data_IF_147866140995
#
_entry.id   IF_147866140995
#
_cell.length_a   1.000
_cell.length_b   1.000
_cell.length_c   1.000
_cell.angle_alpha   90.00
_cell.angle_beta   90.00
_cell.angle_gamma   90.00
#
_symmetry.space_group_name_H-M   'P 1'
#
loop_
_entity.id
_entity.type
_entity.pdbx_description
1 polymer ?
#
# COMPACT_ATOMS: atom_id res chain seq x y z
N UNK A 1 36.59 -28.57 -7.37
CA UNK A 1 36.67 -27.26 -6.27
C UNK A 1 36.07 -25.78 -7.32
N UNK A 2 36.65 -25.02 -8.12
CA UNK A 2 36.80 -23.96 -9.00
C UNK A 2 35.27 -24.29 -9.38
N UNK A 3 34.08 -25.09 -10.00
CA UNK A 3 32.90 -25.40 -10.41
C UNK A 3 32.07 -25.49 -9.68
N UNK A 4 32.36 -26.19 -8.60
CA UNK A 4 31.04 -25.71 -7.51
C UNK A 4 31.29 -24.76 -6.69
N UNK A 5 32.07 -23.56 -6.56
CA UNK A 5 32.03 -22.54 -6.05
C UNK A 5 31.22 -21.71 -7.01
N UNK A 6 31.50 -21.37 -8.35
CA UNK A 6 31.24 -21.10 -9.30
C UNK A 6 29.39 -21.23 -9.31
N UNK A 7 29.27 -22.44 -9.45
CA UNK A 7 27.76 -22.25 -9.27
C UNK A 7 26.93 -22.31 -8.36
N UNK A 8 27.35 -22.29 -6.75
CA UNK A 8 27.03 -21.70 -5.44
C UNK A 8 26.83 -20.47 -5.92
N UNK A 9 27.44 -19.75 -6.40
CA UNK A 9 27.53 -18.13 -6.72
C UNK A 9 26.42 -17.88 -7.36
N UNK A 10 26.11 -18.68 -8.51
CA UNK A 10 25.08 -18.14 -9.45
C UNK A 10 23.67 -18.45 -8.92
N UNK A 11 23.50 -19.58 -8.05
CA UNK A 11 22.74 -19.69 -7.27
C UNK A 11 22.25 -18.59 -6.32
N UNK A 12 23.00 -18.64 -5.39
CA UNK A 12 22.98 -17.44 -4.56
C UNK A 12 22.51 -15.87 -5.08
N UNK A 13 22.72 -15.98 -6.11
CA UNK A 13 22.39 -15.03 -7.51
C UNK A 13 20.90 -14.39 -7.90
N UNK A 14 20.70 -15.45 -8.18
CA UNK A 14 19.12 -15.94 -8.58
C UNK A 14 17.77 -15.75 -7.79
N UNK A 15 19.15 -16.10 -6.23
CA UNK A 15 18.05 -16.35 -5.19
C UNK A 15 17.58 -15.02 -4.73
N UNK A 16 18.87 -14.27 -4.83
CA UNK A 16 18.81 -12.71 -4.27
C UNK A 16 17.75 -11.95 -5.20
N UNK A 17 17.82 -12.35 -6.54
CA UNK A 17 16.92 -11.45 -7.69
C UNK A 17 15.81 -11.82 -7.34
N UNK A 18 15.04 -12.78 -6.91
CA UNK A 18 13.76 -13.34 -6.81
C UNK A 18 13.42 -12.98 -5.39
N UNK A 19 14.08 -13.02 -4.42
CA UNK A 19 13.94 -12.25 -3.04
C UNK A 19 14.01 -10.64 -3.25
N UNK A 20 14.53 -9.73 -4.25
CA UNK A 20 14.12 -8.79 -4.55
C UNK A 20 12.44 -8.41 -5.03
N UNK A 21 12.34 -9.25 -6.00
CA UNK A 21 11.39 -9.19 -6.82
C UNK A 21 10.20 -9.22 -5.62
N UNK A 22 10.23 -10.20 -5.34
CA UNK A 22 9.07 -10.37 -3.74
C UNK A 22 9.18 -9.27 -2.85
N UNK A 23 10.59 -8.61 -2.58
CA UNK A 23 10.56 -7.53 -1.67
C UNK A 23 10.07 -6.37 -2.05
N UNK A 24 10.15 -5.83 -3.50
CA UNK A 24 9.09 -5.08 -4.46
C UNK A 24 7.97 -5.48 -3.81
N UNK A 25 7.05 -6.48 -4.40
CA UNK A 25 5.94 -6.51 -4.25
C UNK A 25 5.47 -6.67 -3.30
N UNK A 26 5.68 -7.09 -2.19
CA UNK A 26 5.62 -7.24 -0.60
C UNK A 26 5.38 -5.72 -0.13
N UNK A 27 6.45 -4.96 -0.56
CA UNK A 27 6.37 -3.68 -0.18
C UNK A 27 5.63 -2.70 -0.86
N UNK A 28 4.86 -2.97 -1.63
CA UNK A 28 3.69 -2.05 -2.35
C UNK A 28 2.39 -2.99 -1.87
N UNK A 29 2.19 -3.82 -0.94
CA UNK A 29 1.13 -4.87 -0.87
C UNK A 29 0.28 -5.24 -1.42
N UNK A 30 1.21 -6.25 -2.14
CA UNK A 30 1.15 -7.48 -2.70
C UNK A 30 0.43 -8.48 -1.84
N UNK A 31 -0.24 -9.71 -1.80
CA UNK A 31 -0.97 -10.82 -1.15
C UNK A 31 0.68 -11.88 -1.18
N UNK A 32 0.58 -12.33 0.07
CA UNK A 32 1.17 -13.10 0.63
C UNK A 32 1.52 -14.28 -0.30
N UNK A 33 0.85 -14.69 -0.94
CA UNK A 33 0.95 -16.13 -1.81
C UNK A 33 1.38 -15.43 -3.29
N UNK A 34 1.25 -14.54 -3.15
CA UNK A 34 1.17 -13.95 -4.73
C UNK A 34 2.90 -13.42 -4.54
N UNK A 35 3.33 -13.17 -3.73
CA UNK A 35 4.65 -12.87 -3.47
C UNK A 35 5.45 -14.13 -3.32
N UNK A 36 5.30 -15.59 -2.66
CA UNK A 36 5.86 -16.36 -2.55
C UNK A 36 5.69 -17.68 -3.88
N UNK A 37 4.42 -16.97 -4.79
CA UNK A 37 4.40 -17.70 -5.98
C UNK A 37 5.78 -16.95 -7.23
N UNK A 38 5.59 -15.46 -6.96
CA UNK A 38 6.56 -14.85 -7.69
C UNK A 38 7.79 -15.56 -7.18
N UNK A 39 8.78 -15.38 -6.24
CA UNK A 39 9.80 -15.92 -5.83
C UNK A 39 10.19 -17.13 -6.36
N UNK A 40 8.83 -18.19 -6.10
CA UNK A 40 9.23 -19.39 -6.68
C UNK A 40 9.12 -19.81 -8.02
N UNK A 41 8.55 -19.19 -8.54
CA UNK A 41 8.19 -19.35 -10.00
C UNK A 41 9.62 -18.59 -10.84
N UNK A 42 10.69 -17.19 -10.05
CA UNK A 42 11.81 -17.05 -10.81
C UNK A 42 12.78 -18.26 -10.68
N UNK A 43 12.48 -18.79 -9.42
CA UNK A 43 13.61 -19.52 -9.03
C UNK A 43 13.68 -21.16 -9.65
N UNK A 44 12.40 -21.51 -10.17
CA UNK A 44 12.08 -22.37 -10.89
C UNK A 44 12.17 -22.26 -12.26
N UNK A 45 12.29 -20.90 -12.79
CA UNK A 45 12.48 -20.35 -14.42
C UNK A 45 14.65 -20.99 -14.30
N UNK A 46 15.12 -20.10 -13.38
CA UNK A 46 16.44 -21.23 -13.38
C UNK A 46 16.77 -22.23 -12.96
N UNK A 47 16.16 -23.28 -13.13
CA UNK A 47 15.95 -24.57 -12.74
C UNK A 47 16.92 -24.48 -10.90
N UNK A 48 16.09 -23.48 -9.74
CA UNK A 48 16.47 -23.86 -8.23
C UNK A 48 15.00 -24.64 -8.21
N UNK A 49 15.25 -26.02 -8.08
CA UNK A 49 13.86 -27.30 -6.98
C UNK A 49 14.04 -27.09 -5.43
N UNK A 50 15.31 -27.01 -5.13
CA UNK A 50 15.36 -27.43 -3.63
C UNK A 50 15.20 -25.98 -3.16
N UNK A 51 14.54 -25.02 -2.91
CA UNK A 51 13.95 -23.41 -2.36
C UNK A 51 12.79 -23.79 -1.55
N UNK A 52 12.80 -23.30 -0.12
CA UNK A 52 11.76 -23.15 0.80
C UNK A 52 11.61 -21.46 1.36
N UNK A 53 10.36 -21.13 1.02
CA UNK A 53 9.91 -19.64 1.26
C UNK A 53 8.86 -19.44 1.80
N UNK A 54 9.20 -19.00 3.24
CA UNK A 54 8.13 -18.63 3.85
C UNK A 54 8.33 -16.79 4.14
N UNK A 55 6.77 -16.16 3.54
CA UNK A 55 6.70 -15.05 3.46
C UNK A 55 5.90 -14.31 5.01
N UNK A 56 5.90 -12.92 5.36
CA UNK A 56 5.16 -12.65 6.02
C UNK A 56 4.67 -11.32 6.23
N UNK A 57 3.94 -10.91 6.48
CA UNK A 57 3.66 -9.09 6.02
C UNK A 57 4.64 -8.18 6.23
N UNK A 58 5.72 -8.48 6.83
CA UNK A 58 6.81 -7.57 7.00
C UNK A 58 8.21 -8.15 6.95
N UNK A 59 8.36 -9.46 6.63
CA UNK A 59 9.36 -10.05 6.14
C UNK A 59 9.21 -10.77 5.39
N UNK A 60 10.48 -11.83 4.36
CA UNK A 60 10.79 -12.88 3.71
C UNK A 60 12.10 -13.73 4.18
N UNK A 61 11.48 -14.69 4.23
CA UNK A 61 12.74 -15.88 4.53
C UNK A 61 12.56 -17.00 4.02
N UNK A 62 13.85 -16.99 3.03
CA UNK A 62 14.38 -18.12 1.92
C UNK A 62 15.43 -18.98 2.29
N UNK A 63 15.13 -20.09 1.98
CA UNK A 63 16.48 -21.24 1.53
C UNK A 63 16.31 -21.73 0.30
N UNK A 64 17.63 -22.39 0.33
CA UNK A 64 17.58 -23.18 -0.81
C UNK A 64 18.81 -23.79 -0.32
N UNK A 65 18.75 -25.46 -0.54
CA UNK A 65 20.00 -26.24 -0.21
C UNK A 65 19.26 -27.49 0.00
N UNK A 66 19.85 -28.88 -0.24
CA UNK A 66 19.80 -30.02 0.96
C UNK A 66 20.67 -30.36 1.49
N UNK A 67 20.42 -32.22 1.61
CA UNK A 67 21.89 -32.75 2.58
C UNK A 67 22.67 -32.67 1.88
N UNK A 68 23.03 -32.53 0.74
CA UNK A 68 24.25 -32.62 -0.19
C UNK A 68 24.55 -31.29 -1.31
N UNK A 69 23.79 -30.28 -1.00
CA UNK A 69 24.12 -29.32 -1.52
C UNK A 69 24.31 -27.84 0.07
N UNK A 70 24.99 -27.10 -0.01
CA UNK A 70 25.51 -25.67 0.66
C UNK A 70 24.05 -25.20 1.23
N UNK A 71 23.56 -24.93 2.27
CA UNK A 71 22.44 -24.41 2.97
C UNK A 71 22.85 -23.21 2.10
N UNK A 72 22.19 -22.40 1.18
CA UNK A 72 22.14 -21.18 1.62
C UNK A 72 20.71 -20.74 2.60
N UNK A 73 20.75 -19.30 3.27
CA UNK A 73 19.08 -18.89 4.27
C UNK A 73 19.80 -17.64 4.24
N UNK A 74 18.45 -17.20 3.97
CA UNK A 74 18.64 -15.31 3.93
C UNK A 74 17.04 -15.12 4.58
N UNK A 75 16.78 -13.70 5.55
CA UNK A 75 15.70 -13.72 6.30
C UNK A 75 15.76 -11.98 5.85
N UNK A 76 14.87 -10.83 5.03
CA UNK A 76 14.66 -10.09 5.21
C UNK A 76 14.04 -8.90 5.32
N UNK A 77 13.65 -8.02 6.03
CA UNK A 77 12.96 -7.69 6.82
C UNK A 77 12.07 -6.57 5.68
N UNK A 78 11.30 -6.07 5.54
CA UNK A 78 10.18 -5.31 4.62
C UNK A 78 9.53 -4.90 4.98
N UNK A 79 9.75 -3.49 5.06
CA UNK A 79 8.73 -2.12 5.34
C UNK A 79 7.74 -2.18 5.17
N UNK A 80 6.76 -2.28 5.76
CA UNK A 80 5.15 -1.56 5.17
C UNK A 80 4.81 -0.03 4.92
N UNK A 81 4.83 -0.40 3.17
CA UNK A 81 4.80 0.99 2.23
C UNK A 81 3.19 1.53 1.90
N UNK A 82 2.99 2.53 1.11
CA UNK A 82 1.95 2.75 0.42
C UNK A 82 1.82 1.41 -0.22
N UNK A 83 0.45 1.51 -0.72
CA UNK A 83 -0.03 0.46 -1.97
C UNK A 83 0.31 1.20 -3.19
N UNK A 84 1.29 -0.02 -4.04
CA UNK A 84 1.34 0.68 -5.49
C UNK A 84 1.09 -0.31 -6.48
N UNK A 85 -0.19 -0.89 -6.71
CA UNK A 85 -0.30 -2.13 -7.77
C UNK A 85 0.40 -1.90 -8.72
N UNK A 86 0.44 -0.88 -9.75
CA UNK A 86 1.42 -0.96 -10.72
C UNK A 86 2.74 -1.55 -10.52
N UNK A 87 3.40 -1.68 -9.32
CA UNK A 87 4.70 -2.18 -9.26
C UNK A 87 4.82 -3.77 -9.09
N UNK A 88 3.70 -4.08 -8.62
CA UNK A 88 2.76 -5.31 -8.21
C UNK A 88 3.13 -6.08 -9.47
N UNK A 89 2.35 -5.32 -10.36
CA UNK A 89 1.76 -5.71 -11.90
C UNK A 89 3.14 -6.02 -12.27
N UNK A 90 3.85 -4.49 -12.63
CA UNK A 90 4.71 -4.55 -13.40
C UNK A 90 6.22 -5.81 -12.85
N UNK A 91 5.81 -6.31 -11.97
CA UNK A 91 6.76 -7.50 -11.33
C UNK A 91 6.43 -8.62 -11.36
N UNK A 92 5.53 -8.73 -11.45
CA UNK A 92 4.23 -10.13 -11.80
C UNK A 92 4.35 -10.35 -13.40
N UNK A 93 4.47 -9.11 -13.78
CA UNK A 93 4.57 -9.55 -15.56
C UNK A 93 6.17 -9.88 -15.92
N UNK A 94 7.25 -9.12 -15.14
CA UNK A 94 8.72 -9.62 -15.32
C UNK A 94 8.75 -11.35 -14.77
N UNK A 95 7.93 -11.48 -13.71
CA UNK A 95 8.70 -12.96 -13.39
C UNK A 95 7.90 -14.10 -14.37
N UNK A 96 6.84 -13.79 -15.45
CA UNK A 96 6.44 -14.40 -16.38
C UNK A 96 7.05 -14.45 -18.12
N UNK A 97 7.71 -13.40 -18.35
CA UNK A 97 8.99 -13.09 -19.27
C UNK A 97 10.30 -13.84 -18.86
N UNK A 98 10.47 -14.15 -18.00
CA UNK A 98 11.60 -14.59 -17.46
C UNK A 98 11.60 -16.60 -17.68
N UNK A 99 10.01 -16.84 -17.68
CA UNK A 99 9.99 -18.03 -18.03
C UNK A 99 9.65 -17.95 -19.29
N UNK A 100 8.96 -17.40 -20.36
CA UNK A 100 8.92 -17.37 -21.52
C UNK A 100 9.96 -16.92 -22.00
N UNK A 101 10.96 -16.33 -22.47
CA UNK A 101 11.89 -15.81 -22.98
C UNK A 101 13.68 -15.96 -22.63
N UNK A 102 13.19 -16.51 -21.51
CA UNK A 102 15.03 -17.18 -21.36
C UNK A 102 15.52 -15.69 -20.77
N UNK A 103 15.22 -14.81 -19.78
CA UNK A 103 15.77 -13.67 -19.53
C UNK A 103 17.17 -14.09 -18.81
N UNK A 104 18.25 -13.23 -18.98
CA UNK A 104 19.33 -13.66 -18.10
C UNK A 104 19.30 -12.98 -16.86
N UNK A 105 20.12 -12.98 -15.96
CA UNK A 105 20.04 -12.69 -14.25
C UNK A 105 20.24 -10.95 -14.43
N UNK A 106 21.24 -10.89 -15.34
CA UNK A 106 21.49 -9.43 -15.22
C UNK A 106 20.47 -8.41 -15.82
N UNK A 107 19.32 -9.08 -16.87
CA UNK A 107 18.55 -7.84 -17.27
C UNK A 107 17.56 -7.87 -16.47
N UNK A 108 17.14 -9.44 -15.65
CA UNK A 108 16.40 -9.36 -14.79
C UNK A 108 16.70 -8.28 -13.44
N UNK A 109 17.53 -8.10 -12.92
CA UNK A 109 18.22 -7.35 -12.32
C UNK A 109 17.57 -5.73 -12.47
N UNK A 110 18.64 -5.11 -14.01
CA UNK A 110 17.95 -3.94 -14.36
C UNK A 110 16.49 -3.60 -14.38
N UNK A 111 15.76 -4.96 -15.06
CA UNK A 111 14.41 -4.56 -14.99
C UNK A 111 13.16 -4.22 -13.21
N UNK A 112 14.47 -4.82 -12.50
CA UNK A 112 13.52 -4.69 -11.20
C UNK A 112 14.07 -3.55 -10.45
N UNK A 113 15.50 -2.56 -11.00
CA UNK A 113 15.42 -1.67 -10.65
C UNK A 113 14.71 -0.83 -11.31
N UNK A 114 14.63 -0.53 -12.24
CA UNK A 114 13.54 -0.08 -13.03
C UNK A 114 12.44 0.54 -12.66
N UNK A 115 12.03 -1.18 -11.63
CA UNK A 115 10.59 -0.92 -11.49
C UNK A 115 10.38 -0.15 -10.33
N UNK A 116 11.75 -0.18 -9.31
CA UNK A 116 11.85 -0.06 -8.06
C UNK A 116 12.07 1.50 -7.98
N UNK A 117 12.69 2.52 -8.99
CA UNK A 117 12.87 3.83 -9.36
C UNK A 117 12.38 4.29 -9.64
N UNK A 118 11.20 3.61 -10.45
CA UNK A 118 9.94 4.27 -11.23
C UNK A 118 9.34 5.33 -10.51
N UNK A 119 9.10 6.43 -11.12
CA UNK A 119 8.48 7.51 -11.05
C UNK A 119 7.09 7.33 -10.31
N UNK A 120 6.54 7.78 -9.30
CA UNK A 120 5.29 7.48 -9.04
C UNK A 120 4.77 9.05 -10.36
N UNK A 121 3.49 8.60 -9.66
CA UNK A 121 2.74 10.06 -11.01
C UNK A 121 2.67 11.23 -10.44
N UNK A 122 2.74 12.31 -11.43
CA UNK A 122 2.80 13.52 -11.01
C UNK A 122 2.17 14.27 -9.61
N UNK A 123 2.65 14.90 -9.12
CA UNK A 123 1.63 15.86 -8.29
C UNK A 123 0.44 16.31 -8.24
N UNK A 124 0.78 16.86 -9.01
CA UNK A 124 -0.49 17.67 -9.66
C UNK A 124 -1.49 16.47 -10.27
N UNK A 125 -0.91 15.86 -11.21
CA UNK A 125 -2.68 14.25 -11.07
C UNK A 125 -2.82 14.25 -9.93
N UNK A 126 -2.12 13.77 -9.13
CA UNK A 126 -2.33 12.76 -7.49
C UNK A 126 -3.65 14.01 -6.98
N UNK A 127 -2.96 15.15 -7.09
CA UNK A 127 -3.90 16.40 -6.43
C UNK A 127 -5.65 16.03 -7.01
N UNK A 128 -5.49 16.22 -8.30
CA UNK A 128 -6.93 16.26 -9.25
C UNK A 128 -7.32 15.39 -9.45
N UNK A 129 -6.52 13.91 -9.32
CA UNK A 129 -7.60 12.59 -9.32
C UNK A 129 -7.80 12.46 -7.37
N UNK A 130 -7.60 12.78 -7.04
CA UNK A 130 -8.13 12.68 -5.17
C UNK A 130 -9.02 13.56 -5.04
N UNK A 131 -8.96 14.98 -5.62
CA UNK A 131 -9.92 15.70 -5.17
C UNK A 131 -11.54 15.11 -6.11
N UNK A 132 -11.24 14.82 -7.62
CA UNK A 132 -11.98 13.93 -8.25
C UNK A 132 -12.83 12.98 -8.10
N UNK A 133 -11.99 11.76 -7.02
CA UNK A 133 -12.02 11.13 -6.60
C UNK A 133 -13.01 11.10 -5.28
N UNK A 134 -12.81 11.75 -4.44
CA UNK A 134 -13.65 12.34 -2.91
C UNK A 134 -14.86 12.57 -3.37
N UNK A 135 -15.51 13.51 -4.61
CA UNK A 135 -16.39 14.09 -5.26
C UNK A 135 -17.22 12.74 -5.69
N UNK A 136 -16.80 12.16 -6.51
CA UNK A 136 -17.50 11.05 -7.14
C UNK A 136 -18.15 10.10 -5.95
N UNK A 137 -17.65 9.92 -4.76
CA UNK A 137 -17.93 9.56 -3.66
C UNK A 137 -18.83 9.77 -2.70
N UNK A 138 -18.49 11.35 -2.57
CA UNK A 138 -19.70 12.50 -1.84
C UNK A 138 -21.02 12.05 -2.91
N UNK A 139 -20.94 12.44 -3.79
CA UNK A 139 -21.79 12.03 -4.65
C UNK A 139 -22.83 10.42 -4.49
N UNK A 140 -22.14 9.69 -4.90
CA UNK A 140 -22.68 8.33 -4.23
C UNK A 140 -23.44 8.04 -3.28
N UNK A 141 -22.72 9.00 -1.77
CA UNK A 141 -23.29 8.77 -0.76
C UNK A 141 -24.39 10.00 -0.39
N UNK A 142 -25.29 10.26 -2.08
CA UNK A 142 -26.20 11.41 -1.97
C UNK A 142 -25.80 12.85 -1.72
N UNK A 143 -24.56 13.35 -2.13
CA UNK A 143 -24.13 14.97 -2.16
C UNK A 143 -24.64 15.76 -3.43
N UNK A 144 -25.18 17.06 -2.87
CA UNK A 144 -25.76 17.56 -4.06
C UNK A 144 -24.17 18.01 -5.50
N UNK A 145 -25.24 18.54 -6.19
CA UNK A 145 -23.51 19.28 -7.26
C UNK A 145 -22.97 20.04 -6.87
N UNK A 146 -23.33 20.83 -5.41
CA UNK A 146 -22.72 21.90 -4.76
C UNK A 146 -21.69 21.07 -3.88
N UNK A 147 -21.96 19.88 -3.57
CA UNK A 147 -20.73 18.93 -2.35
C UNK A 147 -20.12 17.83 -3.46
N UNK A 148 -20.59 17.72 -4.26
CA UNK A 148 -19.53 17.70 -5.43
C UNK A 148 -18.22 18.26 -5.29
N UNK A 149 -18.52 19.71 -6.16
CA UNK A 149 -17.50 20.87 -5.91
C UNK A 149 -16.84 21.27 -4.72
N UNK A 150 -17.50 21.07 -3.25
CA UNK A 150 -16.90 20.97 -2.06
C UNK A 150 -16.04 20.15 -2.24
N UNK A 151 -16.13 18.53 -2.37
CA UNK A 151 -15.28 17.63 -2.08
C UNK A 151 -14.12 17.52 -2.72
N UNK A 152 -14.08 18.09 -4.23
CA UNK A 152 -13.23 18.77 -5.27
C UNK A 152 -11.89 19.39 -4.36
N UNK A 153 -12.51 20.38 -3.96
CA UNK A 153 -12.06 21.40 -3.16
C UNK A 153 -11.24 20.56 -1.94
N UNK A 154 -11.39 20.19 -1.33
CA UNK A 154 -11.73 19.30 0.05
C UNK A 154 -10.58 17.92 -0.17
N UNK A 155 -10.81 17.14 -1.25
CA UNK A 155 -9.89 16.67 -1.82
C UNK A 155 -8.56 16.75 -2.29
N UNK A 156 -8.41 17.64 -2.97
CA UNK A 156 -7.30 17.86 -3.45
C UNK A 156 -6.90 19.11 -2.36
N UNK A 157 -7.18 19.55 -1.86
CA UNK A 157 -6.07 20.32 -0.89
C UNK A 157 -5.54 19.24 0.76
N UNK A 158 -6.64 18.47 0.83
CA UNK A 158 -6.28 17.03 1.88
C UNK A 158 -4.38 16.59 0.87
N UNK A 159 -4.81 15.97 -0.44
CA UNK A 159 -3.96 15.54 -1.04
C UNK A 159 -2.84 16.57 -1.24
N UNK A 160 -2.77 17.67 -1.45
CA UNK A 160 -1.77 18.80 -1.08
C UNK A 160 -0.77 18.67 -0.43
N UNK A 161 -1.78 18.99 0.86
CA UNK A 161 -1.46 18.36 2.06
C UNK A 161 -0.46 17.18 2.74
N UNK A 162 -1.21 16.27 2.35
CA UNK A 162 -0.23 14.96 2.23
C UNK A 162 1.07 14.61 1.41
N UNK A 163 1.32 15.46 -0.07
CA UNK A 163 2.66 15.70 -0.66
C UNK A 163 4.14 16.69 -0.19
N UNK A 164 2.97 17.99 -0.12
CA UNK A 164 3.75 18.68 0.35
C UNK A 164 3.88 19.46 2.09
N UNK A 165 3.36 19.05 2.63
CA UNK A 165 3.36 19.40 3.74
C UNK A 165 3.87 18.51 4.95
N UNK A 166 3.40 17.09 4.18
CA UNK A 166 3.33 15.64 5.36
C UNK A 166 4.63 15.56 5.88
N UNK A 167 4.53 15.68 7.21
CA UNK A 167 6.30 15.84 8.05
C UNK A 167 6.35 14.18 8.20
N UNK A 168 7.75 13.44 7.86
CA UNK A 168 8.13 12.09 7.51
C UNK A 168 8.48 12.00 8.95
N UNK A 169 8.60 13.14 9.89
CA UNK A 169 9.63 12.90 11.60
C UNK A 169 7.88 12.73 12.35
N UNK A 170 7.01 12.56 11.85
CA UNK A 170 5.75 12.58 12.95
C UNK A 170 5.43 11.00 12.42
N UNK A 171 5.10 10.39 13.40
CA UNK A 171 4.94 8.84 13.19
C UNK A 171 3.59 8.64 12.91
N UNK A 172 3.33 7.62 11.81
CA UNK A 172 2.20 7.35 11.13
C UNK A 172 1.13 7.40 11.20
N UNK A 173 0.40 6.97 13.07
CA UNK A 173 -0.63 7.18 13.39
C UNK A 173 -1.20 8.66 13.83
N UNK A 174 0.11 9.51 14.18
CA UNK A 174 -0.61 10.70 14.24
C UNK A 174 -0.51 11.35 12.84
N UNK A 175 0.45 11.11 12.03
CA UNK A 175 -0.17 11.85 10.20
C UNK A 175 -1.45 11.65 9.99
N UNK A 176 -1.87 10.09 10.13
CA UNK A 176 -3.20 9.77 9.94
C UNK A 176 -4.34 10.49 10.72
N UNK A 177 -4.38 10.88 11.99
CA UNK A 177 -5.11 11.80 12.63
C UNK A 177 -5.27 13.05 12.01
N UNK A 178 -3.95 13.24 11.99
CA UNK A 178 -4.30 14.83 11.47
C UNK A 178 -4.63 15.08 10.37
N UNK A 179 -4.24 13.98 9.23
CA UNK A 179 -4.50 14.64 7.94
C UNK A 179 -6.33 14.23 7.92
N UNK A 180 -6.74 13.23 8.61
CA UNK A 180 -8.94 13.58 9.17
C UNK A 180 -8.99 14.22 9.71
N UNK A 181 -8.50 15.14 10.68
CA UNK A 181 -9.02 16.55 11.41
C UNK A 181 -9.12 17.26 10.27
N UNK A 182 -7.97 17.60 9.15
CA UNK A 182 -8.11 18.38 8.49
C UNK A 182 -9.17 18.47 7.44
N UNK A 183 -9.03 16.93 6.43
CA UNK A 183 -10.29 16.95 6.00
C UNK A 183 -11.81 17.46 6.75
N UNK A 184 -12.06 16.81 8.06
CA UNK A 184 -13.08 17.42 8.46
C UNK A 184 -13.73 18.81 8.80
N UNK A 185 -12.19 19.32 9.20
CA UNK A 185 -12.56 20.61 9.22
C UNK A 185 -12.22 21.86 7.57
N UNK A 186 -11.91 21.28 6.59
CA UNK A 186 -12.32 21.57 5.50
C UNK A 186 -13.69 21.38 5.17
N UNK A 187 -14.70 20.31 5.42
CA UNK A 187 -15.59 19.72 5.34
C UNK A 187 -16.73 20.92 6.11
N UNK A 188 -16.11 21.39 7.11
CA UNK A 188 -17.29 21.89 7.93
C UNK A 188 -16.82 23.58 7.44
N UNK A 189 -15.59 24.26 6.82
CA UNK A 189 -15.18 25.33 6.29
C UNK A 189 -16.71 25.38 4.79
N UNK A 190 -16.21 24.04 4.37
CA UNK A 190 -17.48 24.56 2.72
C UNK A 190 -18.82 24.41 3.67
N UNK A 191 -19.32 23.70 4.53
CA UNK A 191 -20.83 23.71 4.91
C UNK A 191 -21.13 24.80 5.31
N UNK A 192 -20.29 25.55 6.20
CA UNK A 192 -20.35 26.47 7.22
C UNK A 192 -20.38 28.01 6.22
N UNK A 193 -19.40 28.02 5.67
CA UNK A 193 -19.03 29.55 4.58
C UNK A 193 -19.16 29.42 3.27
N UNK A 194 -19.10 27.79 2.33
CA UNK A 194 -19.23 28.20 1.37
C UNK A 194 -20.52 27.11 0.72
N UNK A 195 -21.01 26.63 -0.32
CA UNK A 195 -22.32 26.60 -0.98
C UNK A 195 -22.15 25.00 -1.10
N UNK A 196 -21.43 23.94 0.34
CA UNK A 196 -21.92 22.80 1.11
C UNK A 196 -23.12 22.28 1.55
N UNK A 197 -24.05 21.66 0.93
CA UNK A 197 -25.62 21.27 1.56
C UNK A 197 -25.47 20.07 2.61
N UNK A 198 -24.98 18.98 2.02
CA UNK A 198 -24.68 17.91 2.94
C UNK A 198 -23.53 17.62 3.64
N UNK A 199 -23.09 18.25 4.27
CA UNK A 199 -22.14 17.66 5.68
C UNK A 199 -21.99 15.80 5.67
N UNK A 200 -22.68 15.33 5.56
CA UNK A 200 -22.62 13.99 5.64
C UNK A 200 -21.82 13.26 4.79
N UNK A 201 -21.95 13.85 3.03
CA UNK A 201 -21.58 13.42 1.54
C UNK A 201 -20.39 13.33 1.72
N UNK A 202 -19.75 14.83 1.95
CA UNK A 202 -18.80 15.19 1.62
C UNK A 202 -17.27 14.78 2.87
N UNK A 203 -18.04 14.98 4.18
CA UNK A 203 -17.10 13.74 4.98
C UNK A 203 -16.69 12.70 4.62
N UNK A 204 -18.03 12.10 4.65
CA UNK A 204 -17.55 10.49 3.88
C UNK A 204 -16.99 10.30 2.39
N UNK A 205 -16.96 11.30 1.42
CA UNK A 205 -16.40 11.27 0.15
C UNK A 205 -14.70 11.97 0.25
N UNK A 206 -14.42 12.33 1.38
CA UNK A 206 -13.30 12.50 1.61
C UNK A 206 -12.27 12.02 2.47
N UNK A 207 -13.37 11.09 3.38
CA UNK A 207 -12.32 10.16 4.63
C UNK A 207 -12.55 8.72 3.63
N UNK A 208 -13.52 8.15 3.00
CA UNK A 208 -13.21 7.46 1.79
C UNK A 208 -11.40 6.96 1.38
N UNK A 209 -11.46 8.28 0.85
CA UNK A 209 -9.75 7.66 0.19
C UNK A 209 -8.96 7.34 0.66
N UNK A 210 -8.97 7.22 2.37
CA UNK A 210 -7.99 6.83 3.30
C UNK A 210 -8.63 5.91 4.07
N UNK A 211 -9.55 4.87 4.01
CA UNK A 211 -9.89 3.82 4.53
C UNK A 211 -9.02 2.46 3.77
N UNK A 212 -8.60 1.97 4.45
CA UNK A 212 -7.35 1.05 4.10
C UNK A 212 -7.92 -0.40 3.33
N UNK A 213 -8.80 0.04 2.53
CA UNK A 213 -9.57 -1.02 1.88
C UNK A 213 -8.46 -2.40 1.44
N UNK A 214 -7.62 -1.97 0.93
CA UNK A 214 -6.69 -2.72 -0.04
C UNK A 214 -6.14 -3.91 1.30
N UNK A 215 -5.71 -2.93 2.73
CA UNK A 215 -5.18 -3.68 3.60
C UNK A 215 -6.19 -4.98 4.07
N UNK A 216 -7.47 -3.51 4.13
CA UNK A 216 -8.49 -4.87 5.17
C UNK A 216 -8.93 -6.28 4.27
N UNK A 217 -9.25 -6.08 2.43
CA UNK A 217 -9.47 -6.80 1.85
C UNK A 217 -8.41 -8.19 1.40
N UNK A 218 -7.02 -7.70 1.76
CA UNK A 218 -5.81 -8.97 1.95
C UNK A 218 -5.83 -9.61 3.10
N UNK A 219 -5.72 -8.80 4.35
CA UNK A 219 -5.85 -9.41 5.49
C UNK A 219 -7.15 -10.67 5.23
N UNK A 220 -8.22 -10.25 5.05
CA UNK A 220 -9.31 -11.27 5.10
C UNK A 220 -9.06 -12.34 3.84
N UNK A 221 -8.40 -12.33 2.55
CA UNK A 221 -7.91 -13.03 2.05
C UNK A 221 -6.64 -14.31 2.46
N UNK A 222 -5.40 -13.56 3.04
CA UNK A 222 -4.70 -14.23 3.92
C UNK A 222 -5.26 -15.29 4.81
N UNK A 223 -6.05 -14.43 5.80
CA UNK A 223 -7.27 -15.61 6.86
C UNK A 223 -7.64 -16.86 5.97
N UNK A 224 -8.10 -16.40 4.68
CA UNK A 224 -8.78 -17.35 4.00
C UNK A 224 -8.05 -18.62 3.41
N UNK A 225 -6.63 -18.00 3.12
CA UNK A 225 -5.62 -18.95 2.84
C UNK A 225 -5.09 -19.61 3.68
N UNK A 226 -5.13 -19.71 4.67
CA UNK A 226 -4.77 -20.16 6.12
C UNK A 226 -3.60 -19.57 6.62
N UNK A 227 -2.82 -18.64 6.11
CA UNK A 227 -2.04 -17.20 6.99
C UNK A 227 -2.57 -16.66 7.65
N UNK A 228 -3.13 -17.13 9.18
CA UNK A 228 -3.54 -16.22 9.96
C UNK A 228 -3.04 -14.96 10.47
N UNK A 229 -1.56 -15.28 10.51
CA UNK A 229 -0.48 -14.61 10.75
C UNK A 229 -0.57 -13.40 10.15
N UNK A 230 0.20 -13.37 9.20
CA UNK A 230 -0.01 -12.17 8.38
C UNK A 230 -1.01 -11.62 8.10
N UNK A 231 -2.39 -12.17 7.75
CA UNK A 231 -3.89 -11.87 8.07
C UNK A 231 -4.67 -10.92 9.37
N UNK A 232 -4.02 -11.71 10.51
CA UNK A 232 -3.99 -10.90 11.85
C UNK A 232 -3.24 -9.91 11.63
N UNK A 233 -2.51 -9.48 11.57
CA UNK A 233 -1.09 -7.87 11.39
C UNK A 233 -1.96 -7.31 10.48
N UNK A 234 -2.51 -7.60 9.41
CA UNK A 234 -2.48 -6.51 8.34
C UNK A 234 -4.06 -6.42 8.67
N UNK A 235 -4.63 -6.89 9.12
CA UNK A 235 -6.10 -6.77 10.11
C UNK A 235 -5.91 -5.81 11.21
N UNK A 236 -4.98 -5.91 12.20
CA UNK A 236 -4.55 -5.08 13.37
C UNK A 236 -4.60 -3.93 12.99
N UNK A 237 -3.87 -3.35 11.81
CA UNK A 237 -3.14 -2.33 11.13
C UNK A 237 -4.56 -1.73 10.13
N UNK A 238 -5.53 -2.48 10.03
CA UNK A 238 -6.59 -1.41 8.98
C UNK A 238 -7.40 -0.85 10.44
N UNK A 239 -7.65 -1.53 11.03
CA UNK A 239 -8.31 -1.30 12.58
C UNK A 239 -7.95 -0.14 13.05
N UNK A 240 -6.57 -0.17 13.25
CA UNK A 240 -5.61 1.05 13.95
C UNK A 240 -6.13 2.25 13.08
N UNK A 241 -6.14 2.15 11.99
CA UNK A 241 -6.54 3.31 11.25
C UNK A 241 -8.02 3.35 10.99
N UNK A 242 -8.43 2.63 11.22
CA UNK A 242 -10.06 3.36 10.92
C UNK A 242 -10.32 3.66 12.86
N UNK A 243 -9.69 3.34 14.06
CA UNK A 243 -9.92 4.24 14.95
C UNK A 243 -9.49 5.72 14.66
N UNK A 244 -8.23 5.96 14.10
CA UNK A 244 -7.33 7.03 13.63
C UNK A 244 -8.25 8.10 12.83
N UNK A 245 -9.11 7.13 11.81
CA UNK A 245 -10.00 8.21 11.31
C UNK A 245 -10.62 8.48 12.86
N UNK A 246 -11.95 7.49 13.01
CA UNK A 246 -12.60 8.33 14.64
C UNK A 246 -12.14 9.24 14.97
N UNK A 247 -11.00 8.85 15.59
CA UNK A 247 -10.56 10.06 16.33
C UNK A 247 -10.60 11.13 15.61
N UNK A 248 -9.29 11.73 14.67
CA UNK A 248 -9.89 12.54 13.85
C UNK A 248 -10.74 12.92 13.52
N UNK A 249 -11.82 12.54 13.15
CA UNK A 249 -13.38 13.23 12.58
C UNK A 249 -13.62 13.65 13.92
N UNK A 250 -13.66 12.90 14.79
CA UNK A 250 -14.25 13.14 16.08
C UNK A 250 -13.91 14.33 16.68
N UNK A 251 -12.61 14.13 17.02
CA UNK A 251 -12.00 15.32 18.32
C UNK A 251 -12.48 17.17 17.07
N UNK A 252 -12.23 17.06 15.75
CA UNK A 252 -13.06 18.21 15.20
C UNK A 252 -14.65 18.74 14.97
N UNK A 253 -14.91 17.74 15.45
CA UNK A 253 -16.61 17.39 15.50
C UNK A 253 -17.11 18.24 16.82
N UNK A 254 -15.96 17.31 18.26
CA UNK A 254 -16.46 17.80 19.18
C UNK A 254 -15.78 19.42 19.48
N UNK A 255 -15.10 19.71 19.04
CA UNK A 255 -14.18 21.12 19.19
C UNK A 255 -15.24 21.85 18.32
N UNK A 256 -15.87 21.77 17.46
CA UNK A 256 -17.04 22.64 17.01
C UNK A 256 -18.11 22.51 17.69
N UNK A 257 -18.69 21.69 18.01
CA UNK A 257 -20.02 21.30 18.62
C UNK A 257 -19.93 22.27 19.99
N UNK A 258 -18.42 22.49 20.84
CA UNK A 258 -18.27 22.83 21.86
C UNK A 258 -18.41 24.58 21.62
N UNK A 259 -17.65 24.60 20.49
CA UNK A 259 -17.88 26.26 20.19
C UNK A 259 -18.86 26.85 19.51
N UNK A 260 -19.62 26.39 18.64
CA UNK A 260 -20.85 26.62 17.58
C UNK A 260 -22.01 26.60 18.69
N UNK A 261 -22.05 25.73 19.87
CA UNK A 261 -22.90 25.38 20.75
C UNK A 261 -24.35 24.69 19.92
N UNK A 262 -23.90 24.01 18.95
CA UNK A 262 -25.30 23.20 18.47
C UNK A 262 -23.96 21.66 17.34
N UNK A 263 -24.37 20.73 18.00
CA UNK A 263 -24.33 19.45 17.19
C UNK A 263 -23.79 19.69 15.38
N UNK A 264 -23.25 19.20 14.62
CA UNK A 264 -23.27 19.05 13.06
C UNK A 264 -24.07 18.11 12.81
N UNK A 265 -23.95 17.02 13.72
CA UNK A 265 -24.66 15.76 13.72
C UNK A 265 -25.58 15.55 14.47
N UNK A 266 -27.06 15.55 13.98
CA UNK A 266 -28.25 15.47 14.67
C UNK A 266 -28.78 14.03 14.36
#
# INVERSE_FOLDING_TARGET
>A
MISTVTKAHAQQEILLLAMKAGQIQLENGAEIFRVEDTIMHICRAYGLHSVHIFVLSNGIFLSCGDETEPLFAKVLQVPVNNTNLRRVAEVNQLSRRIEDEGLSPEHVRRELTRIEEHPGFPAALQIAVAGLAGACFGVMFGGSPWDFLCSIVVGSLYQAYAVYLGNPHLGRIVRTILGRAWITFLCILCYRFGPGENFDAMIIGGIILMVPGVAFTNAIRDMADSDYISGSVRMLDAVISFFCIAIGVGVVLALYGNIAGAPLLA
#
